data_IF_466285065364
#
_entry.id   IF_466285065364
#
_cell.length_a   1.000
_cell.length_b   1.000
_cell.length_c   1.000
_cell.angle_alpha   90.00
_cell.angle_beta   90.00
_cell.angle_gamma   90.00
#
_symmetry.space_group_name_H-M   'P 1'
#
loop_
_entity.id
_entity.type
_entity.pdbx_description
1 polymer ?
#
# COMPACT_ATOMS: atom_id res chain seq x y z
N UNK A 1 21.62 -24.54 -38.36
CA UNK A 1 21.82 -22.54 -37.22
C UNK A 1 20.97 -22.02 -37.29
N UNK A 2 20.43 -21.43 -38.00
CA UNK A 2 19.42 -20.37 -37.56
C UNK A 2 18.59 -20.57 -36.66
N UNK A 3 17.59 -21.83 -36.49
CA UNK A 3 16.79 -22.59 -34.77
C UNK A 3 17.05 -22.09 -33.99
N UNK A 4 18.47 -22.25 -33.46
CA UNK A 4 18.55 -21.83 -32.11
C UNK A 4 19.01 -20.86 -31.83
N UNK A 5 19.55 -19.85 -32.98
CA UNK A 5 19.84 -18.28 -32.82
C UNK A 5 18.32 -17.81 -32.82
N UNK A 6 17.18 -18.01 -32.77
CA UNK A 6 15.82 -17.92 -32.83
C UNK A 6 15.33 -18.55 -31.07
N UNK A 7 15.82 -19.32 -31.09
CA UNK A 7 15.89 -19.62 -29.60
C UNK A 7 16.20 -19.24 -28.44
N UNK A 8 17.60 -18.79 -29.19
CA UNK A 8 18.37 -18.20 -27.66
C UNK A 8 17.83 -16.66 -28.18
N UNK A 9 17.46 -15.91 -28.74
CA UNK A 9 17.08 -15.19 -28.85
C UNK A 9 15.46 -14.71 -27.99
N UNK A 10 14.92 -15.66 -28.30
CA UNK A 10 13.52 -16.01 -27.18
C UNK A 10 13.86 -15.76 -25.76
N UNK A 11 14.45 -17.09 -25.60
CA UNK A 11 15.43 -16.99 -24.06
C UNK A 11 15.53 -15.95 -23.60
N UNK A 12 16.11 -14.95 -23.90
CA UNK A 12 17.07 -13.50 -23.55
C UNK A 12 15.71 -12.64 -23.10
N UNK A 13 14.75 -12.80 -24.14
CA UNK A 13 13.71 -11.99 -24.52
C UNK A 13 13.06 -12.19 -22.96
N UNK A 14 12.98 -13.92 -22.62
CA UNK A 14 11.77 -14.26 -21.43
C UNK A 14 12.54 -13.87 -20.03
N UNK A 15 13.93 -14.11 -20.32
CA UNK A 15 15.07 -13.39 -18.52
C UNK A 15 14.88 -11.99 -18.55
N UNK A 16 14.64 -10.47 -19.50
CA UNK A 16 14.97 -9.77 -19.23
C UNK A 16 13.15 -9.13 -18.89
N UNK A 17 12.12 -9.55 -19.08
CA UNK A 17 10.85 -9.70 -18.60
C UNK A 17 10.81 -10.12 -17.48
N UNK A 18 11.50 -11.24 -17.04
CA UNK A 18 11.41 -11.73 -15.24
C UNK A 18 11.91 -10.84 -14.47
N UNK A 19 13.21 -10.09 -14.82
CA UNK A 19 13.86 -9.03 -14.02
C UNK A 19 12.97 -7.94 -14.20
N UNK A 20 12.43 -7.10 -14.95
CA UNK A 20 11.14 -6.62 -15.00
C UNK A 20 10.13 -6.29 -13.34
N UNK A 21 9.99 -7.17 -13.43
CA UNK A 21 8.81 -7.70 -12.56
C UNK A 21 9.30 -7.29 -10.81
N UNK A 22 10.68 -6.89 -10.70
CA UNK A 22 11.12 -6.76 -9.34
C UNK A 22 11.55 -5.76 -9.57
N UNK A 23 10.02 -4.84 -9.54
CA UNK A 23 9.79 -3.48 -8.63
C UNK A 23 9.39 -3.56 -7.06
N UNK A 24 10.66 -4.44 -6.63
CA UNK A 24 10.40 -3.59 -5.09
C UNK A 24 10.46 -2.33 -4.54
N UNK A 25 9.09 -2.18 -4.20
CA UNK A 25 8.94 -1.05 -3.54
C UNK A 25 9.65 -0.64 -1.78
N UNK A 26 11.00 0.49 -2.53
CA UNK A 26 11.40 0.53 -1.36
C UNK A 26 10.22 0.97 -0.06
N UNK A 27 9.98 0.28 0.62
CA UNK A 27 9.17 1.04 2.11
C UNK A 27 10.45 0.81 3.09
N UNK A 28 11.53 1.26 2.69
CA UNK A 28 12.56 1.66 3.56
C UNK A 28 12.57 2.50 4.89
N UNK A 29 11.89 3.58 4.40
CA UNK A 29 11.48 4.54 5.46
C UNK A 29 10.36 4.02 6.41
N UNK A 30 9.70 3.28 6.04
CA UNK A 30 8.91 2.75 7.15
C UNK A 30 9.19 1.87 8.49
N UNK A 31 8.66 1.85 9.71
CA UNK A 31 9.07 1.78 10.71
C UNK A 31 8.11 0.85 11.53
N UNK A 32 8.09 -0.19 12.36
CA UNK A 32 7.26 -0.70 13.02
C UNK A 32 6.17 0.69 13.56
N UNK A 33 5.26 0.45 14.25
CA UNK A 33 3.99 1.44 14.39
C UNK A 33 3.66 2.09 13.37
N UNK A 34 4.31 2.45 12.51
CA UNK A 34 3.78 3.67 11.78
C UNK A 34 2.00 3.58 11.81
N UNK A 35 1.59 4.61 11.17
CA UNK A 35 0.55 5.02 10.77
C UNK A 35 -0.09 4.94 9.91
N UNK A 36 -0.78 4.18 8.67
CA UNK A 36 -0.98 4.73 7.15
C UNK A 36 -2.29 5.06 7.06
N UNK A 37 -2.65 6.12 6.96
CA UNK A 37 -3.91 7.22 6.64
C UNK A 37 -3.68 6.97 5.35
N UNK A 38 -4.47 6.49 4.31
CA UNK A 38 -5.70 6.29 3.17
C UNK A 38 -7.10 7.09 3.35
N UNK A 39 -6.85 7.82 1.89
CA UNK A 39 -8.18 8.10 1.34
C UNK A 39 -8.72 6.98 0.75
N UNK A 40 -9.86 6.40 1.44
CA UNK A 40 -10.44 4.78 0.71
C UNK A 40 -11.06 5.05 -0.36
N UNK A 41 -10.86 4.10 -1.48
CA UNK A 41 -11.55 4.06 -2.52
C UNK A 41 -13.12 3.08 -2.47
N UNK A 42 -13.09 3.08 -1.54
CA UNK A 42 -14.38 2.51 -1.34
C UNK A 42 -15.89 3.52 -1.53
N UNK A 43 -16.85 3.22 -2.41
CA UNK A 43 -18.03 3.61 -2.25
C UNK A 43 -19.32 3.35 -1.76
N UNK A 44 -19.00 2.83 -0.27
CA UNK A 44 -20.27 3.10 0.75
C UNK A 44 -20.39 4.12 1.09
N UNK A 45 -21.67 3.98 1.67
CA UNK A 45 -22.28 5.42 2.42
C UNK A 45 -21.47 5.62 3.89
N UNK A 46 -20.55 4.32 4.76
CA UNK A 46 -20.26 4.93 5.19
C UNK A 46 -18.13 5.60 5.16
N UNK A 47 -17.52 4.83 4.21
CA UNK A 47 -16.53 5.43 3.51
C UNK A 47 -17.01 7.36 3.48
N UNK A 48 -18.14 7.22 2.75
CA UNK A 48 -18.56 8.41 1.90
C UNK A 48 -18.73 9.51 3.40
N UNK A 49 -19.43 8.99 4.44
CA UNK A 49 -19.96 10.05 5.96
C UNK A 49 -18.65 10.00 6.67
N UNK A 50 -17.81 9.59 6.57
CA UNK A 50 -16.29 9.72 7.32
C UNK A 50 -15.88 10.75 6.98
N UNK A 51 -15.58 10.69 5.53
CA UNK A 51 -14.84 11.93 4.74
C UNK A 51 -15.79 13.24 4.82
N UNK A 52 -16.76 13.46 4.42
CA UNK A 52 -17.53 14.43 4.64
C UNK A 52 -17.58 15.14 6.24
N UNK A 53 -17.90 14.01 7.64
CA UNK A 53 -17.90 14.07 8.61
C UNK A 53 -16.63 14.80 9.28
N UNK A 54 -15.53 14.48 8.68
CA UNK A 54 -13.94 14.30 9.41
C UNK A 54 -12.83 15.39 8.61
N UNK A 55 -13.56 16.03 7.82
CA UNK A 55 -12.31 16.53 6.47
C UNK A 55 -13.37 17.97 6.07
N UNK A 56 -12.58 19.38 6.27
CA UNK A 56 -13.18 20.39 5.43
C UNK A 56 -12.78 20.33 3.66
N UNK A 57 -13.02 21.13 3.31
CA UNK A 57 -12.99 21.11 1.58
C UNK A 57 -11.41 21.19 1.47
N UNK A 58 -10.40 21.71 2.25
CA UNK A 58 -9.41 22.37 1.69
C UNK A 58 -8.16 20.92 2.31
N UNK A 59 -8.69 19.97 3.43
CA UNK A 59 -8.18 19.22 4.05
C UNK A 59 -8.27 17.51 3.44
N UNK A 60 -7.39 16.82 3.47
CA UNK A 60 -7.06 15.25 2.87
C UNK A 60 -8.59 14.22 3.49
N UNK A 61 -9.24 14.06 2.90
CA UNK A 61 -10.36 13.46 3.70
C UNK A 61 -10.08 11.57 3.69
N UNK A 62 -8.90 11.56 4.72
CA UNK A 62 -8.70 10.24 5.28
C UNK A 62 -10.06 9.78 5.33
N UNK A 63 -10.12 8.61 5.61
CA UNK A 63 -11.34 7.75 5.71
C UNK A 63 -11.11 6.20 6.26
N UNK A 64 -9.42 6.05 6.47
CA UNK A 64 -9.25 4.37 7.27
C UNK A 64 -8.00 4.82 7.60
N UNK A 65 -7.95 3.74 8.12
CA UNK A 65 -5.79 4.04 9.20
C UNK A 65 -5.74 2.73 9.31
N UNK A 66 -4.69 2.23 9.29
CA UNK A 66 -3.61 1.24 9.98
C UNK A 66 -2.27 0.90 10.95
N UNK A 67 -2.03 -0.05 11.11
CA UNK A 67 -0.82 0.41 12.01
C UNK A 67 0.00 -1.07 11.12
N UNK A 68 1.47 -0.05 10.55
CA UNK A 68 2.27 -0.92 9.86
C UNK A 68 3.08 -2.37 11.00
N UNK A 69 3.28 -3.17 10.81
CA UNK A 69 3.78 -4.45 11.79
C UNK A 69 4.83 -5.16 10.72
N UNK A 70 5.85 -4.74 10.58
CA UNK A 70 6.75 -5.93 10.29
C UNK A 70 6.80 -7.35 10.88
N UNK A 71 7.30 -8.60 9.66
CA UNK A 71 7.46 -9.70 10.16
C UNK A 71 8.47 -10.04 9.50
N UNK A 72 9.36 -11.48 9.23
CA UNK A 72 10.48 -11.67 9.32
C UNK A 72 10.85 -11.61 7.70
N UNK A 73 9.60 -11.79 6.73
CA UNK A 73 9.50 -11.77 5.33
C UNK A 73 8.67 -10.94 4.61
N UNK A 74 7.74 -10.08 5.43
CA UNK A 74 6.48 -9.68 4.61
C UNK A 74 6.52 -8.08 5.41
N UNK A 75 5.87 -7.40 5.29
CA UNK A 75 5.18 -5.71 5.80
C UNK A 75 4.18 -6.34 5.73
N UNK A 76 2.86 -6.21 6.74
CA UNK A 76 1.75 -5.94 7.14
C UNK A 76 1.16 -4.97 7.69
N UNK A 77 -0.57 -4.65 7.41
CA UNK A 77 -0.61 -3.37 8.32
C UNK A 77 -1.86 -3.95 8.66
N UNK A 78 -1.88 -3.93 10.29
CA UNK A 78 -2.81 -4.48 10.99
C UNK A 78 -3.79 -3.43 11.24
N UNK A 79 -5.24 -3.51 10.77
CA UNK A 79 -6.69 -2.66 10.36
C UNK A 79 -7.70 -3.27 10.93
N UNK A 80 -9.18 -2.86 11.33
CA UNK A 80 -10.05 -3.22 11.85
C UNK A 80 -11.31 -2.64 10.33
N UNK A 81 -11.57 -4.03 9.42
CA UNK A 81 -12.56 -3.82 8.60
C UNK A 81 -13.78 -3.97 9.10
N UNK A 82 -14.98 -2.92 8.12
CA UNK A 82 -16.39 -3.27 8.57
C UNK A 82 -16.79 -4.86 8.97
N UNK A 83 -16.04 -5.77 7.94
CA UNK A 83 -16.49 -7.26 7.48
C UNK A 83 -15.61 -8.21 8.23
N UNK A 84 -14.41 -8.02 8.88
CA UNK A 84 -13.61 -9.14 9.09
C UNK A 84 -13.17 -8.62 10.63
N UNK A 85 -13.36 -7.43 11.18
CA UNK A 85 -13.02 -6.87 12.14
C UNK A 85 -11.57 -6.81 12.14
N UNK A 86 -10.53 -7.20 13.02
CA UNK A 86 -9.11 -6.90 13.25
C UNK A 86 -8.59 -8.05 12.16
N UNK A 87 -7.60 -7.35 11.40
CA UNK A 87 -6.93 -8.44 10.33
C UNK A 87 -5.41 -8.01 10.33
N UNK A 88 -4.83 -8.63 9.55
CA UNK A 88 -3.59 -8.57 9.00
C UNK A 88 -3.52 -8.17 7.59
N UNK A 89 -3.13 -7.26 6.52
CA UNK A 89 -3.23 -7.18 5.23
C UNK A 89 -1.88 -6.91 4.83
N UNK A 90 -1.16 -7.67 4.02
CA UNK A 90 -0.40 -7.28 3.35
C UNK A 90 -0.38 -5.86 3.06
N UNK A 91 1.22 -5.02 3.09
CA UNK A 91 1.23 -3.76 2.92
C UNK A 91 0.78 -3.27 1.09
N UNK A 92 0.97 -4.06 0.45
CA UNK A 92 0.77 -3.73 -0.96
C UNK A 92 -0.40 -3.85 -1.27
N UNK A 93 -1.35 -4.81 -0.53
CA UNK A 93 -2.61 -4.75 -0.59
C UNK A 93 -3.53 -4.10 0.01
N UNK A 94 -2.98 -3.67 1.57
CA UNK A 94 -3.40 -2.07 2.23
C UNK A 94 -3.28 -0.53 1.21
N UNK A 95 -2.03 -0.31 0.20
CA UNK A 95 -1.80 0.21 -0.05
C UNK A 95 -3.06 0.39 -1.80
N UNK A 96 -3.34 -0.97 -2.23
CA UNK A 96 -4.15 -0.64 -3.35
C UNK A 96 -5.92 -0.04 -3.10
N UNK A 97 -6.37 -0.33 -1.44
CA UNK A 97 -7.24 0.65 -0.92
C UNK A 97 -7.08 1.73 -1.34
N UNK A 98 -6.87 2.53 -1.17
CA UNK A 98 -6.60 3.64 -1.61
C UNK A 98 -7.09 4.19 -2.73
N UNK A 99 -7.80 5.68 -2.89
CA UNK A 99 -8.30 6.18 -3.97
C UNK A 99 -6.55 6.66 -4.55
N UNK A 100 -6.49 7.00 -6.00
CA UNK A 100 -5.25 7.77 -6.81
C UNK A 100 -5.36 8.50 -7.57
N UNK A 101 -4.74 9.88 -7.26
CA UNK A 101 -4.43 10.75 -8.01
C UNK A 101 -2.93 10.81 -8.75
N UNK A 102 -3.33 11.17 -10.37
CA UNK A 102 -2.44 10.41 -11.13
C UNK A 102 -1.23 9.86 -11.09
N UNK A 103 -2.13 8.52 -10.75
CA UNK A 103 -1.67 7.33 -10.54
C UNK A 103 -0.80 6.62 -9.42
N UNK A 104 -0.71 7.72 -8.56
CA UNK A 104 -0.40 7.48 -7.01
C UNK A 104 -1.15 7.22 -6.10
N UNK A 105 -0.75 6.15 -5.17
CA UNK A 105 -1.56 6.05 -4.12
C UNK A 105 -1.94 7.49 -2.96
N UNK A 106 -3.25 7.71 -2.31
CA UNK A 106 -3.24 8.77 -1.51
C UNK A 106 -3.19 8.09 -0.07
N UNK A 107 -1.55 8.42 0.23
CA UNK A 107 -1.58 7.56 1.58
C UNK A 107 -0.68 8.59 2.56
N UNK A 108 -0.41 8.92 3.73
CA UNK A 108 -0.08 9.77 4.67
C UNK A 108 0.80 8.50 5.62
N UNK A 109 1.93 8.77 6.22
CA UNK A 109 2.48 8.13 6.82
C UNK A 109 2.34 8.92 8.21
N UNK A 110 1.98 8.57 9.69
CA UNK A 110 2.12 9.14 10.62
C UNK A 110 2.70 8.54 11.62
N UNK A 111 3.78 9.17 12.64
CA UNK A 111 5.10 8.25 13.26
C UNK A 111 4.34 9.26 14.47
N UNK A 112 4.96 8.29 15.39
CA UNK A 112 4.51 8.82 16.99
C UNK A 112 5.91 9.49 17.51
N UNK A 113 5.88 10.58 17.81
CA UNK A 113 6.94 11.83 18.25
C UNK A 113 7.74 11.07 19.44
N UNK A 114 9.21 11.21 18.98
CA UNK A 114 10.16 10.62 20.10
C UNK A 114 9.67 11.09 21.30
N UNK A 115 9.24 12.13 21.82
CA UNK A 115 8.69 12.38 23.34
C UNK A 115 7.65 11.73 23.60
N UNK A 116 6.90 11.03 22.75
CA UNK A 116 6.09 9.90 23.68
C UNK A 116 6.11 8.80 23.09
N UNK A 117 6.69 8.23 22.81
CA UNK A 117 7.46 6.90 22.89
C UNK A 117 7.61 6.28 24.11
N UNK A 118 6.93 5.75 24.63
CA UNK A 118 6.62 5.04 26.08
C UNK A 118 7.33 3.37 26.30
#
# INVERSE_FOLDING_TARGET
>A
MFLKKYFSLLSWSVIIILQACNTTHNYDELKEGDLLFIVGKSKSEQTSAIKRSTSQKEEVPYSHVGIVKFDKKDVYVIEATPSDGIIQTLLYEFIQKAEKRKGRPLIAVGRVKPEFQY
#
